data_IF_650990975873
#
_entry.id   IF_650990975873
#
_cell.length_a   1.000
_cell.length_b   1.000
_cell.length_c   1.000
_cell.angle_alpha   90.00
_cell.angle_beta   90.00
_cell.angle_gamma   90.00
#
_symmetry.space_group_name_H-M   'P 1'
#
loop_
_entity.id
_entity.type
_entity.pdbx_description
1 polymer ?
#
# COMPACT_ATOMS: atom_id res chain seq x y z
N UNK A 1 -21.16 -75.60 -27.13
CA UNK A 1 -22.56 -76.50 -26.90
C UNK A 1 -23.68 -74.92 -26.77
N UNK A 2 -24.13 -74.41 -27.58
CA UNK A 2 -25.39 -74.67 -27.12
C UNK A 2 -25.94 -73.86 -26.39
N UNK A 3 -26.97 -73.32 -26.37
CA UNK A 3 -28.30 -73.05 -26.86
C UNK A 3 -28.97 -71.97 -26.13
N UNK A 4 -29.47 -70.66 -27.36
CA UNK A 4 -30.57 -70.56 -27.88
C UNK A 4 -31.84 -70.02 -26.96
N UNK A 5 -32.80 -69.17 -27.65
CA UNK A 5 -33.74 -67.83 -27.41
C UNK A 5 -34.36 -67.44 -26.42
N UNK A 6 -35.18 -66.47 -26.33
CA UNK A 6 -36.20 -65.80 -27.08
C UNK A 6 -36.43 -64.68 -27.09
N UNK A 7 -36.88 -63.88 -27.68
CA UNK A 7 -37.54 -62.52 -28.28
C UNK A 7 -38.92 -63.14 -27.22
N UNK A 8 -38.93 -61.80 -26.70
CA UNK A 8 -40.50 -60.80 -26.52
C UNK A 8 -40.37 -59.76 -26.89
N UNK A 9 -41.43 -59.43 -28.04
CA UNK A 9 -41.53 -58.08 -28.21
C UNK A 9 -43.05 -57.29 -27.47
N UNK A 10 -42.85 -56.51 -26.93
CA UNK A 10 -43.75 -55.56 -26.56
C UNK A 10 -43.74 -54.25 -26.62
N UNK A 11 -44.60 -53.90 -28.00
CA UNK A 11 -44.81 -52.80 -28.15
C UNK A 11 -45.67 -52.16 -26.67
N UNK A 12 -45.60 -50.85 -26.53
CA UNK A 12 -46.37 -49.90 -25.96
C UNK A 12 -45.69 -48.24 -25.99
N UNK A 13 -46.92 -47.50 -26.42
CA UNK A 13 -47.31 -46.62 -26.40
C UNK A 13 -46.46 -45.44 -25.91
N UNK A 14 -46.12 -44.41 -27.37
CA UNK A 14 -46.06 -43.11 -27.83
C UNK A 14 -46.39 -42.38 -26.76
N UNK A 15 -46.29 -41.98 -25.65
CA UNK A 15 -46.58 -40.67 -25.02
C UNK A 15 -46.06 -39.30 -25.13
N UNK A 16 -46.27 -38.51 -26.27
CA UNK A 16 -45.90 -37.16 -26.61
C UNK A 16 -45.87 -36.46 -25.61
N UNK A 17 -45.19 -36.10 -24.99
CA UNK A 17 -44.84 -35.19 -23.34
C UNK A 17 -44.10 -33.93 -24.72
N UNK A 18 -44.82 -32.75 -25.00
CA UNK A 18 -44.07 -31.71 -25.19
C UNK A 18 -43.51 -31.13 -24.48
N UNK A 19 -42.26 -31.24 -23.74
CA UNK A 19 -42.20 -30.40 -22.75
C UNK A 19 -41.25 -29.23 -23.52
N UNK A 20 -42.03 -28.38 -23.13
CA UNK A 20 -41.41 -26.95 -23.42
C UNK A 20 -39.96 -26.91 -23.03
N UNK A 21 -39.02 -26.56 -23.34
CA UNK A 21 -37.48 -26.41 -22.84
C UNK A 21 -37.52 -25.10 -22.82
N UNK A 22 -38.08 -24.75 -21.62
CA UNK A 22 -37.43 -23.18 -21.05
C UNK A 22 -35.72 -23.05 -21.61
N UNK A 23 -35.75 -22.00 -22.52
CA UNK A 23 -34.28 -22.24 -23.27
C UNK A 23 -33.48 -21.15 -22.00
N UNK A 24 -32.85 -21.25 -21.52
CA UNK A 24 -31.96 -20.82 -20.37
C UNK A 24 -30.91 -20.26 -20.84
N UNK A 25 -31.40 -18.56 -21.41
CA UNK A 25 -30.63 -17.92 -22.14
C UNK A 25 -29.15 -17.94 -20.69
N UNK A 26 -27.76 -18.28 -21.15
CA UNK A 26 -26.91 -18.33 -20.35
C UNK A 26 -26.74 -16.79 -19.81
N UNK A 27 -26.76 -16.51 -18.39
CA UNK A 27 -26.55 -15.17 -18.02
C UNK A 27 -24.92 -14.84 -18.67
N UNK A 28 -24.84 -13.78 -18.62
CA UNK A 28 -23.41 -13.54 -18.89
C UNK A 28 -22.61 -13.41 -18.19
N UNK A 29 -21.39 -13.48 -18.14
CA UNK A 29 -20.07 -13.69 -16.90
C UNK A 29 -20.35 -12.23 -16.23
N UNK A 30 -20.82 -12.03 -14.75
CA UNK A 30 -20.46 -10.81 -14.45
C UNK A 30 -18.98 -10.13 -14.58
N UNK A 31 -19.26 -9.09 -15.34
CA UNK A 31 -18.20 -7.80 -15.62
C UNK A 31 -17.53 -7.64 -14.60
N UNK A 32 -15.94 -7.60 -14.53
CA UNK A 32 -15.04 -7.61 -13.59
C UNK A 32 -15.68 -6.18 -13.60
N UNK A 33 -15.76 -5.82 -12.36
CA UNK A 33 -15.63 -4.73 -11.70
C UNK A 33 -14.63 -3.93 -11.63
N UNK A 34 -13.97 -2.55 -12.55
CA UNK A 34 -13.04 -1.85 -12.03
C UNK A 34 -12.49 -2.24 -10.90
N UNK A 35 -11.12 -2.54 -10.33
CA UNK A 35 -10.52 -2.40 -9.13
C UNK A 35 -10.28 -0.95 -8.84
N UNK A 36 -10.47 0.10 -8.17
CA UNK A 36 -9.90 1.06 -7.68
C UNK A 36 -8.92 1.01 -8.00
N UNK A 37 -8.14 1.87 -9.01
CA UNK A 37 -6.72 2.44 -8.93
C UNK A 37 -6.29 3.23 -7.71
N UNK A 38 -5.64 3.20 -6.88
CA UNK A 38 -4.48 3.91 -5.68
C UNK A 38 -4.33 4.78 -6.53
N UNK A 39 -4.38 6.62 -5.99
CA UNK A 39 -3.67 7.16 -6.77
C UNK A 39 -2.40 7.70 -5.70
N UNK A 40 -1.53 7.84 -7.32
CA UNK A 40 -0.04 8.25 -6.69
C UNK A 40 0.18 9.46 -5.21
N UNK A 41 1.07 8.64 -4.28
CA UNK A 41 1.13 9.35 -3.22
C UNK A 41 1.62 10.49 -3.26
N UNK A 42 1.80 11.89 -2.99
CA UNK A 42 2.42 12.90 -2.71
C UNK A 42 2.41 13.23 -0.87
N UNK A 43 3.59 14.20 -0.72
CA UNK A 43 4.00 14.33 1.03
C UNK A 43 4.22 15.64 0.64
N UNK A 44 4.37 16.67 1.45
CA UNK A 44 4.62 17.19 2.05
C UNK A 44 5.16 17.41 3.28
N UNK A 45 6.45 18.20 4.05
CA UNK A 45 6.94 18.26 5.41
C UNK A 45 6.41 19.80 6.18
N UNK A 46 6.33 19.79 7.72
CA UNK A 46 6.12 20.69 8.08
C UNK A 46 6.53 20.60 9.27
N UNK A 47 7.66 21.59 9.63
CA UNK A 47 8.59 22.66 8.51
C UNK A 47 9.02 22.10 7.40
N UNK A 48 8.72 22.45 5.98
CA UNK A 48 9.27 22.30 5.11
C UNK A 48 10.81 23.48 5.26
N UNK A 49 11.99 22.22 5.21
CA UNK A 49 13.09 23.29 4.65
C UNK A 49 13.86 23.35 3.47
N UNK A 50 13.07 22.74 2.41
CA UNK A 50 13.11 22.75 1.03
C UNK A 50 15.12 22.30 0.94
N UNK A 51 15.55 23.60 0.24
CA UNK A 51 17.08 23.33 0.13
C UNK A 51 17.93 23.83 1.23
N UNK A 52 16.93 24.41 2.35
CA UNK A 52 17.93 24.95 3.27
C UNK A 52 18.28 23.69 3.96
N UNK A 53 19.08 23.94 5.34
CA UNK A 53 19.75 23.49 6.32
C UNK A 53 18.81 23.58 7.73
N UNK A 54 17.62 22.96 8.20
CA UNK A 54 16.80 23.14 9.72
C UNK A 54 17.62 22.74 10.64
N UNK A 55 17.76 23.80 11.43
CA UNK A 55 18.11 23.71 12.73
C UNK A 55 17.43 23.49 13.86
N UNK A 56 18.31 22.22 14.70
CA UNK A 56 17.97 21.89 15.55
C UNK A 56 18.40 22.64 16.72
N UNK A 57 17.29 22.96 17.73
CA UNK A 57 18.09 23.80 19.06
C UNK A 57 18.54 22.93 20.09
N UNK A 58 18.22 21.75 20.01
CA UNK A 58 18.53 20.54 21.30
C UNK A 58 18.80 19.46 20.25
N UNK A 59 19.07 17.92 21.15
CA UNK A 59 19.59 16.79 20.60
C UNK A 59 18.23 16.07 19.77
N UNK A 60 17.24 16.70 19.48
CA UNK A 60 16.05 16.57 18.83
C UNK A 60 15.62 17.48 17.95
N UNK A 61 14.75 17.15 16.22
CA UNK A 61 14.19 17.82 15.79
C UNK A 61 12.42 17.27 15.91
N UNK A 62 11.86 17.83 15.39
CA UNK A 62 10.30 17.98 15.51
C UNK A 62 9.53 17.75 13.67
N UNK A 63 9.24 17.30 12.97
CA UNK A 63 8.27 17.67 11.91
C UNK A 63 7.07 16.66 11.62
N UNK A 64 6.43 17.32 10.63
CA UNK A 64 5.03 16.42 10.09
C UNK A 64 5.35 16.02 9.06
N UNK A 65 4.76 15.04 8.53
CA UNK A 65 4.62 14.78 7.43
C UNK A 65 2.86 14.81 7.05
N UNK A 66 2.54 15.97 5.79
CA UNK A 66 1.07 15.42 5.33
C UNK A 66 1.28 14.81 4.31
N UNK A 67 0.16 14.11 4.03
CA UNK A 67 0.05 13.14 2.82
C UNK A 67 -1.42 13.39 1.80
N UNK A 68 -1.15 13.71 0.87
CA UNK A 68 -2.11 14.08 -0.06
C UNK A 68 -3.23 13.03 -0.63
N UNK A 69 -3.92 12.80 -0.22
CA UNK A 69 -5.08 11.66 -0.80
C UNK A 69 -4.79 10.39 -0.09
N UNK A 70 -4.20 10.02 1.24
CA UNK A 70 -4.00 9.13 1.92
C UNK A 70 -4.38 7.96 1.51
N UNK A 71 -4.30 6.63 1.19
CA UNK A 71 -4.98 5.49 0.95
C UNK A 71 -5.81 4.90 1.90
N UNK A 72 -7.32 4.60 1.46
CA UNK A 72 -8.36 3.46 2.80
C UNK A 72 -7.03 2.74 3.84
N UNK A 73 -6.49 1.79 3.48
CA UNK A 73 -5.54 0.95 4.11
C UNK A 73 -4.37 1.68 4.89
N UNK A 74 -4.76 3.33 4.73
CA UNK A 74 -3.41 4.14 5.48
C UNK A 74 -1.73 3.86 4.83
N UNK A 75 -0.88 4.31 5.51
CA UNK A 75 0.04 4.36 4.99
C UNK A 75 0.99 4.49 6.10
N UNK A 76 2.52 3.93 5.89
CA UNK A 76 3.58 3.77 7.24
C UNK A 76 4.70 5.07 6.59
N UNK A 77 5.46 5.47 7.29
CA UNK A 77 6.57 6.30 6.80
C UNK A 77 7.67 5.50 7.96
N UNK A 78 8.64 5.30 6.83
CA UNK A 78 9.82 5.04 7.30
C UNK A 78 10.87 6.45 7.07
N UNK A 79 12.07 6.51 8.13
CA UNK A 79 13.05 7.68 8.79
C UNK A 79 14.32 6.86 8.35
N UNK A 80 15.10 7.59 7.78
CA UNK A 80 16.52 7.41 7.89
C UNK A 80 17.32 8.63 7.85
N UNK A 81 17.89 8.16 9.40
CA UNK A 81 18.71 10.13 9.77
C UNK A 81 19.92 9.41 10.11
N UNK A 82 21.03 9.99 8.82
CA UNK A 82 22.21 9.99 8.55
C UNK A 82 23.40 11.09 9.26
N UNK A 83 24.84 10.85 9.39
CA UNK A 83 25.38 11.79 9.87
C UNK A 83 25.95 12.45 8.36
N UNK A 84 26.20 13.70 7.80
CA UNK A 84 26.54 14.06 6.61
C UNK A 84 27.91 13.71 5.96
N UNK A 85 28.61 13.57 7.39
CA UNK A 85 30.26 13.37 7.43
C UNK A 85 30.60 12.19 6.76
N UNK A 86 29.98 10.95 7.17
CA UNK A 86 30.62 9.76 7.12
C UNK A 86 29.55 8.55 6.70
N UNK A 87 28.49 8.82 6.44
CA UNK A 87 27.00 8.43 6.29
C UNK A 87 26.47 7.24 7.21
N UNK A 88 26.91 7.44 8.58
CA UNK A 88 26.63 6.28 9.54
C UNK A 88 25.40 6.88 10.14
N UNK A 89 24.27 5.89 10.37
CA UNK A 89 23.09 5.51 11.01
C UNK A 89 23.04 6.63 12.28
N UNK A 90 22.03 7.29 12.36
CA UNK A 90 21.79 7.38 13.55
C UNK A 90 20.44 6.89 14.46
N UNK A 91 20.46 5.81 15.23
CA UNK A 91 19.77 4.63 15.80
C UNK A 91 18.09 5.86 16.16
N UNK A 92 18.25 7.05 17.40
CA UNK A 92 17.42 7.60 17.39
C UNK A 92 16.58 8.77 16.46
N UNK A 93 17.16 8.28 15.17
CA UNK A 93 16.78 8.92 14.28
C UNK A 93 16.38 8.55 13.02
N UNK A 94 16.43 7.12 13.25
CA UNK A 94 16.12 6.14 12.56
C UNK A 94 14.82 5.02 12.80
N UNK A 95 13.69 5.34 12.13
CA UNK A 95 12.19 4.28 13.07
C UNK A 95 11.82 4.39 11.61
N UNK A 96 10.88 3.40 11.88
CA UNK A 96 9.73 3.09 11.24
C UNK A 96 7.93 3.45 12.10
N UNK A 97 7.23 3.68 11.27
CA UNK A 97 6.36 4.11 11.86
C UNK A 97 5.04 4.04 11.43
N UNK A 98 4.07 2.52 12.18
CA UNK A 98 2.77 1.43 10.96
C UNK A 98 2.08 1.51 12.05
N UNK A 99 0.72 1.90 12.13
CA UNK A 99 0.54 2.88 11.12
C UNK A 99 0.99 3.99 11.35
N UNK A 100 0.57 5.71 10.44
CA UNK A 100 1.46 6.31 10.50
C UNK A 100 -0.18 7.16 10.21
N UNK A 101 -0.97 8.52 11.14
CA UNK A 101 -1.31 9.39 10.96
C UNK A 101 -0.72 10.58 10.52
N UNK A 102 -1.16 11.37 9.35
CA UNK A 102 -1.06 12.30 8.46
C UNK A 102 -0.61 13.62 9.13
N UNK A 103 0.04 14.36 9.13
CA UNK A 103 0.42 15.66 10.04
C UNK A 103 0.75 15.12 11.43
N UNK A 104 0.85 14.15 12.21
CA UNK A 104 1.34 13.90 13.12
C UNK A 104 2.84 14.20 13.39
N UNK A 105 3.08 14.50 14.57
CA UNK A 105 4.32 15.08 15.27
C UNK A 105 5.42 13.85 14.82
N UNK A 106 6.29 13.55 14.34
CA UNK A 106 7.62 12.56 13.95
C UNK A 106 8.95 13.62 14.68
N UNK A 107 9.41 13.22 15.68
CA UNK A 107 10.84 13.39 16.21
C UNK A 107 11.89 12.59 16.28
N UNK A 108 12.82 12.94 15.19
CA UNK A 108 14.28 12.03 15.56
C UNK A 108 14.96 13.13 16.92
N UNK A 109 15.52 11.88 17.12
CA UNK A 109 16.87 12.03 18.29
C UNK A 109 18.14 11.74 18.01
N UNK A 110 19.12 11.78 18.90
CA UNK A 110 19.99 11.49 18.57
C UNK A 110 21.14 12.44 18.03
N UNK A 111 20.99 13.69 18.20
CA UNK A 111 21.77 14.87 16.93
C UNK A 111 22.77 15.50 17.81
N UNK A 112 23.79 15.53 17.48
CA UNK A 112 24.94 15.82 18.61
C UNK A 112 25.50 17.91 17.75
N UNK A 113 25.79 18.08 18.54
CA UNK A 113 26.32 19.68 18.30
C UNK A 113 27.18 19.72 17.41
N UNK A 114 27.17 20.64 16.57
CA UNK A 114 28.07 20.94 15.07
C UNK A 114 27.93 19.94 14.28
N UNK A 115 27.09 18.94 13.86
CA UNK A 115 27.03 18.03 13.29
C UNK A 115 25.80 18.28 12.28
N UNK A 116 25.69 18.06 11.45
CA UNK A 116 25.03 18.14 9.68
C UNK A 116 24.99 16.61 9.73
N UNK A 117 22.70 16.60 9.46
CA UNK A 117 22.38 15.46 9.28
C UNK A 117 21.88 15.50 8.03
N UNK A 118 21.49 14.29 6.90
CA UNK A 118 20.43 13.75 6.08
C UNK A 118 19.85 13.33 6.85
N UNK A 119 18.40 13.22 6.12
CA UNK A 119 16.90 13.07 6.79
C UNK A 119 16.11 12.60 5.56
N UNK A 120 16.28 11.47 5.37
CA UNK A 120 15.05 10.85 4.49
C UNK A 120 13.89 10.33 4.59
N UNK A 121 12.56 10.86 4.66
CA UNK A 121 11.20 10.11 4.83
C UNK A 121 11.05 9.67 3.56
N UNK A 122 10.11 8.30 3.84
CA UNK A 122 9.50 7.56 2.62
C UNK A 122 8.18 7.43 3.23
N UNK A 123 7.31 7.21 2.52
CA UNK A 123 5.93 7.33 3.09
C UNK A 123 5.39 6.20 2.00
N UNK A 124 4.82 5.22 2.35
CA UNK A 124 4.27 3.95 1.86
C UNK A 124 2.79 3.78 2.10
N UNK A 125 2.21 2.98 0.79
CA UNK A 125 0.90 2.68 1.14
C UNK A 125 0.72 1.37 1.39
N UNK A 126 -0.37 0.98 2.06
CA UNK A 126 -0.22 -0.09 2.96
C UNK A 126 -1.14 -1.37 1.84
N UNK A 127 -1.84 -0.86 1.15
CA UNK A 127 -2.39 -1.29 -0.02
C UNK A 127 -1.18 -1.89 -1.08
N UNK A 128 -0.50 -0.84 -1.22
CA UNK A 128 0.22 -0.95 -2.87
C UNK A 128 1.94 -0.44 -2.48
N UNK A 129 2.97 -1.60 -2.08
CA UNK A 129 4.14 -1.05 -1.69
C UNK A 129 4.98 -0.04 -2.71
N UNK A 130 4.16 -0.25 -4.34
CA UNK A 130 5.28 0.14 -5.40
C UNK A 130 4.45 1.74 -5.07
N UNK A 131 3.63 1.77 -4.59
CA UNK A 131 2.97 3.41 -4.45
C UNK A 131 3.42 3.92 -2.90
N UNK A 132 4.75 5.01 -3.48
CA UNK A 132 5.24 5.51 -1.86
C UNK A 132 5.85 7.15 -2.45
N UNK A 133 6.20 7.57 -1.67
CA UNK A 133 6.52 9.17 -2.19
C UNK A 133 7.67 9.41 -0.84
N UNK A 134 8.45 10.12 -1.32
CA UNK A 134 9.98 10.41 -0.62
C UNK A 134 10.67 11.94 -0.47
N UNK A 135 10.65 12.35 0.61
CA UNK A 135 11.82 13.37 0.93
C UNK A 135 12.91 13.74 1.54
N UNK A 136 13.55 14.49 1.10
CA UNK A 136 14.98 14.26 1.71
C UNK A 136 15.09 15.84 2.55
N UNK A 137 15.68 16.31 3.50
CA UNK A 137 16.58 17.55 3.79
C UNK A 137 17.32 17.68 4.70
N UNK A 138 18.01 18.35 4.99
CA UNK A 138 18.98 18.50 5.89
C UNK A 138 18.45 19.05 7.29
N UNK A 139 19.59 18.60 8.46
CA UNK A 139 19.56 19.34 10.04
C UNK A 139 20.41 19.85 10.07
N UNK A 140 21.12 20.69 10.79
CA UNK A 140 22.00 20.79 11.86
C UNK A 140 22.01 21.14 13.16
N UNK A 141 22.42 20.57 14.16
CA UNK A 141 22.47 20.72 16.00
C UNK A 141 23.16 22.36 15.92
N UNK A 142 22.90 23.48 16.16
CA UNK A 142 23.76 24.40 16.64
C UNK A 142 24.31 24.40 18.11
#
# INVERSE_FOLDING_TARGET
>A
MLSRYLSVFVLSVFLLSAGCKKEVTPTPPPTPTPTPTEEQLSIALDPDPGSTTAAATGATYAFKVSVTKPPSAGVKVDISTKKNADNSAVSEGTKTIDPYTPGSEISIGGLAAGTLYDVSVTVTSKSKSSNNASAAFKVARK
#
